data_IF_159358793339
#
_entry.id   IF_159358793339
#
_cell.length_a   1.000
_cell.length_b   1.000
_cell.length_c   1.000
_cell.angle_alpha   90.00
_cell.angle_beta   90.00
_cell.angle_gamma   90.00
#
_symmetry.space_group_name_H-M   'P 1'
#
loop_
_entity.id
_entity.type
_entity.pdbx_description
1 polymer ?
#
# COMPACT_ATOMS: atom_id res chain seq x y z
N UNK A 1 -25.39 25.80 -0.03
CA UNK A 1 -24.85 26.28 1.52
C UNK A 1 -25.43 26.87 2.00
N UNK A 2 -25.12 26.22 3.59
CA UNK A 2 -25.60 27.35 4.71
C UNK A 2 -25.14 28.40 5.23
N UNK A 3 -24.71 29.59 5.27
CA UNK A 3 -24.06 30.62 5.48
C UNK A 3 -23.50 30.10 7.35
N UNK A 4 -22.11 30.41 7.65
CA UNK A 4 -21.52 30.25 8.75
C UNK A 4 -21.41 31.06 9.50
N UNK A 5 -21.65 32.16 8.74
CA UNK A 5 -21.27 33.72 9.69
C UNK A 5 -22.47 34.61 9.56
N UNK A 6 -22.72 35.21 10.49
CA UNK A 6 -24.36 36.10 10.51
C UNK A 6 -23.80 37.64 9.99
N UNK A 7 -22.72 37.49 9.42
CA UNK A 7 -22.25 39.34 8.82
C UNK A 7 -22.29 39.17 7.68
N UNK A 8 -21.90 37.81 7.12
CA UNK A 8 -21.77 37.85 5.59
C UNK A 8 -20.30 38.18 5.50
N UNK A 9 -19.69 38.17 6.22
CA UNK A 9 -18.21 38.58 5.89
C UNK A 9 -17.13 37.00 5.31
N UNK A 10 -17.77 36.40 5.26
CA UNK A 10 -17.14 34.73 4.64
C UNK A 10 -17.45 35.10 3.13
N UNK A 11 -18.41 36.03 2.77
CA UNK A 11 -18.82 36.38 1.41
C UNK A 11 -17.86 37.13 0.71
N UNK A 12 -17.26 38.14 1.30
CA UNK A 12 -16.49 39.38 1.27
C UNK A 12 -15.47 39.38 0.35
N UNK A 13 -15.25 38.73 -0.88
CA UNK A 13 -13.87 38.87 -1.28
C UNK A 13 -13.87 37.32 -2.35
N UNK A 14 -14.37 36.66 -2.27
CA UNK A 14 -15.00 35.32 -2.91
C UNK A 14 -15.50 36.45 -4.71
N UNK A 15 -14.29 36.92 -5.12
CA UNK A 15 -14.58 37.06 -6.97
C UNK A 15 -14.41 36.04 -7.18
N UNK A 16 -15.79 35.78 -7.96
CA UNK A 16 -15.61 34.35 -8.73
C UNK A 16 -13.95 34.19 -9.38
N UNK A 17 -13.33 33.50 -9.08
CA UNK A 17 -12.63 32.81 -10.13
C UNK A 17 -13.19 32.53 -11.15
N UNK A 18 -14.10 32.82 -12.19
CA UNK A 18 -14.30 31.87 -13.11
C UNK A 18 -13.15 30.63 -13.28
N UNK A 19 -13.43 29.74 -12.62
CA UNK A 19 -13.54 28.63 -13.25
C UNK A 19 -13.70 28.27 -14.80
N UNK A 20 -12.63 28.50 -15.50
CA UNK A 20 -13.04 28.84 -16.65
C UNK A 20 -13.93 28.57 -17.08
N UNK A 21 -14.68 28.48 -17.91
CA UNK A 21 -15.49 27.92 -18.68
C UNK A 21 -15.39 27.26 -19.58
N UNK A 22 -13.75 27.85 -20.13
CA UNK A 22 -13.24 26.76 -21.35
C UNK A 22 -12.62 25.89 -20.77
N UNK A 23 -12.51 25.53 -19.12
CA UNK A 23 -12.10 24.27 -19.01
C UNK A 23 -12.80 23.03 -19.13
N UNK A 24 -14.17 23.15 -18.98
CA UNK A 24 -15.05 22.41 -18.95
C UNK A 24 -15.56 21.64 -20.73
N UNK A 25 -15.13 22.87 -21.34
CA UNK A 25 -15.14 22.80 -23.22
C UNK A 25 -14.00 22.54 -23.49
N UNK A 26 -13.75 21.15 -23.62
CA UNK A 26 -12.63 20.18 -24.35
C UNK A 26 -12.46 21.02 -25.62
N UNK A 27 -11.74 22.57 -26.08
CA UNK A 27 -11.06 23.09 -27.28
C UNK A 27 -10.57 22.25 -27.96
N UNK A 28 -9.78 21.82 -27.56
CA UNK A 28 -8.22 20.98 -27.89
C UNK A 28 -9.41 19.14 -28.07
N UNK A 29 -10.49 19.58 -27.81
CA UNK A 29 -10.94 18.10 -28.92
C UNK A 29 -12.18 18.51 -29.71
N UNK A 30 -12.02 19.93 -30.18
CA UNK A 30 -12.64 20.28 -31.47
C UNK A 30 -13.95 20.81 -31.45
N UNK A 31 -13.93 21.24 -29.96
CA UNK A 31 -15.06 22.04 -29.35
C UNK A 31 -15.47 23.33 -29.44
N UNK A 32 -16.64 24.25 -29.48
CA UNK A 32 -16.61 25.32 -29.69
C UNK A 32 -17.54 26.33 -28.75
N UNK A 33 -16.48 27.12 -27.85
CA UNK A 33 -16.94 27.92 -26.78
C UNK A 33 -17.77 29.15 -27.19
N UNK A 34 -19.17 29.10 -26.87
CA UNK A 34 -20.23 30.93 -27.05
C UNK A 34 -19.86 31.27 -26.31
N UNK A 35 -19.95 32.65 -26.77
CA UNK A 35 -19.52 33.77 -25.45
C UNK A 35 -20.31 33.49 -24.05
N UNK A 36 -22.01 33.21 -24.03
CA UNK A 36 -22.40 32.44 -23.07
C UNK A 36 -21.76 31.72 -21.90
N UNK A 37 -20.82 30.38 -22.52
CA UNK A 37 -20.24 29.41 -21.68
C UNK A 37 -20.83 28.00 -22.49
N UNK A 38 -21.85 28.89 -23.32
CA UNK A 38 -22.31 26.99 -23.82
C UNK A 38 -20.90 26.62 -24.52
N UNK A 39 -21.06 25.02 -24.47
CA UNK A 39 -20.16 24.56 -25.76
C UNK A 39 -21.00 23.59 -26.60
N UNK A 40 -20.62 23.44 -28.14
CA UNK A 40 -21.01 23.11 -29.05
C UNK A 40 -20.10 22.23 -30.20
N UNK A 41 -20.46 20.94 -29.84
CA UNK A 41 -19.89 20.07 -30.74
C UNK A 41 -19.34 21.04 -32.09
N UNK A 42 -18.32 20.16 -32.81
CA UNK A 42 -17.96 20.67 -34.19
C UNK A 42 -18.92 20.14 -34.94
N UNK A 43 -19.26 19.88 -35.18
CA UNK A 43 -20.40 19.33 -36.36
C UNK A 43 -21.90 20.48 -36.45
N UNK A 44 -21.80 21.25 -35.06
CA UNK A 44 -22.64 22.33 -34.67
C UNK A 44 -22.16 23.95 -35.01
N UNK A 45 -21.19 23.99 -35.68
CA UNK A 45 -20.12 25.06 -36.02
C UNK A 45 -20.13 25.30 -37.55
N UNK A 46 -21.17 26.09 -37.94
CA UNK A 46 -21.19 26.84 -39.75
C UNK A 46 -22.12 25.44 -40.03
N UNK A 47 -23.32 25.16 -39.46
CA UNK A 47 -23.92 24.21 -39.85
C UNK A 47 -25.10 24.87 -40.13
N UNK A 48 -25.39 26.12 -40.08
CA UNK A 48 -26.51 27.03 -41.21
C UNK A 48 -27.21 27.18 -39.71
N UNK A 49 -27.37 26.88 -38.70
CA UNK A 49 -28.20 27.05 -37.34
C UNK A 49 -27.36 27.51 -36.25
N UNK A 50 -28.22 28.67 -35.76
CA UNK A 50 -27.64 29.54 -34.92
C UNK A 50 -27.65 28.47 -33.45
N UNK A 51 -26.93 27.88 -32.95
CA UNK A 51 -27.30 27.13 -31.93
C UNK A 51 -26.11 27.90 -30.32
N UNK A 52 -25.46 29.23 -30.89
CA UNK A 52 -24.91 30.06 -29.87
C UNK A 52 -25.98 31.52 -29.74
N UNK A 53 -25.98 31.46 -28.53
CA UNK A 53 -27.18 33.00 -28.29
C UNK A 53 -26.84 34.22 -28.99
N UNK A 54 -26.10 34.23 -29.50
CA UNK A 54 -25.02 35.55 -30.42
C UNK A 54 -24.95 35.06 -31.55
N UNK A 55 -25.48 33.93 -31.87
CA UNK A 55 -25.19 33.41 -33.23
C UNK A 55 -23.53 33.34 -33.66
N UNK A 56 -22.69 33.20 -32.81
CA UNK A 56 -21.12 33.16 -32.88
C UNK A 56 -20.59 32.03 -33.89
N UNK A 57 -21.29 30.88 -33.54
CA UNK A 57 -21.11 29.57 -34.14
C UNK A 57 -20.96 30.25 -35.47
N UNK A 58 -22.08 30.64 -36.38
CA UNK A 58 -22.57 30.93 -37.84
C UNK A 58 -21.66 32.15 -38.28
N UNK A 59 -20.26 32.64 -37.76
CA UNK A 59 -20.00 33.57 -37.93
C UNK A 59 -19.24 33.88 -39.62
N UNK A 60 -18.60 35.26 -39.58
CA UNK A 60 -18.00 35.20 -41.03
C UNK A 60 -16.87 34.58 -41.34
N UNK A 61 -16.19 34.02 -40.55
CA UNK A 61 -15.38 32.71 -40.57
C UNK A 61 -15.50 31.66 -41.19
N UNK A 62 -17.05 31.14 -41.07
CA UNK A 62 -17.77 30.15 -41.94
C UNK A 62 -17.64 30.14 -43.58
N UNK A 63 -17.17 31.28 -44.03
CA UNK A 63 -17.03 31.53 -45.75
C UNK A 63 -16.02 30.99 -46.26
N UNK A 64 -14.94 30.51 -45.40
CA UNK A 64 -13.73 29.80 -46.16
C UNK A 64 -13.71 28.57 -45.22
N UNK A 65 -14.02 27.31 -46.00
CA UNK A 65 -13.70 26.20 -45.37
C UNK A 65 -12.20 25.42 -45.90
N UNK A 66 -11.44 25.74 -45.11
CA UNK A 66 -9.61 25.05 -45.29
C UNK A 66 -9.99 23.68 -44.77
N UNK A 67 -10.90 23.15 -44.63
CA UNK A 67 -11.02 21.78 -43.98
C UNK A 67 -10.65 20.53 -44.89
N UNK A 68 -11.48 21.23 -46.08
CA UNK A 68 -10.77 20.21 -47.43
C UNK A 68 -8.89 20.60 -47.65
N UNK A 69 -8.36 21.24 -47.38
CA UNK A 69 -7.00 21.81 -47.47
C UNK A 69 -6.09 20.74 -46.64
N UNK A 70 -6.84 21.41 -45.53
CA UNK A 70 -6.00 20.98 -44.16
C UNK A 70 -6.09 18.86 -44.22
N UNK A 71 -5.11 18.36 -44.50
CA UNK A 71 -4.94 17.14 -44.26
C UNK A 71 -4.93 16.22 -43.11
N UNK A 72 -5.88 16.94 -42.13
CA UNK A 72 -6.11 15.91 -40.77
C UNK A 72 -6.20 14.59 -40.84
N UNK A 73 -5.77 14.06 -39.62
CA UNK A 73 -5.40 12.80 -39.09
C UNK A 73 -6.88 12.07 -39.32
N UNK A 74 -7.89 12.97 -38.37
CA UNK A 74 -8.88 12.50 -37.72
C UNK A 74 -9.73 13.66 -37.98
N UNK A 75 -10.04 14.62 -37.41
CA UNK A 75 -11.03 15.47 -37.47
C UNK A 75 -10.50 17.14 -37.80
N UNK A 76 -11.73 17.75 -38.31
CA UNK A 76 -10.93 18.82 -38.56
C UNK A 76 -12.50 19.91 -38.50
N UNK A 77 -12.49 21.11 -37.95
CA UNK A 77 -13.08 22.31 -38.15
C UNK A 77 -12.91 23.07 -37.91
N UNK A 78 -13.81 24.77 -38.01
CA UNK A 78 -13.67 25.65 -38.44
C UNK A 78 -13.53 26.69 -37.29
N UNK A 79 -12.29 27.26 -36.92
CA UNK A 79 -11.80 28.31 -35.68
C UNK A 79 -12.41 29.41 -35.92
N UNK A 80 -12.61 30.75 -35.51
CA UNK A 80 -12.25 32.15 -35.73
C UNK A 80 -11.01 32.68 -36.27
N UNK A 81 -10.06 31.63 -36.42
CA UNK A 81 -8.46 32.08 -36.86
C UNK A 81 -8.08 31.10 -37.77
N UNK A 82 -9.34 30.63 -38.63
CA UNK A 82 -9.11 29.94 -39.60
C UNK A 82 -9.36 27.84 -39.68
N UNK A 83 -9.18 27.08 -39.85
CA UNK A 83 -9.33 25.56 -40.39
C UNK A 83 -8.14 25.15 -39.12
N UNK A 84 -9.08 24.07 -38.28
CA UNK A 84 -7.83 23.26 -36.93
C UNK A 84 -8.48 22.26 -37.02
N UNK A 85 -7.46 21.22 -36.73
CA UNK A 85 -7.42 20.00 -36.69
C UNK A 85 -7.72 19.73 -35.63
N UNK A 86 -8.63 18.45 -34.85
CA UNK A 86 -8.97 18.22 -33.59
C UNK A 86 -8.75 16.54 -33.52
N UNK A 87 -8.86 15.79 -32.86
CA UNK A 87 -8.34 14.59 -32.32
C UNK A 87 -9.37 13.53 -31.24
N UNK A 88 -9.64 12.78 -32.00
CA UNK A 88 -10.80 12.16 -30.86
C UNK A 88 -10.46 11.71 -29.51
N UNK A 89 -11.31 11.33 -28.37
CA UNK A 89 -10.90 11.40 -27.53
C UNK A 89 -10.24 9.83 -27.36
N UNK A 90 -8.74 10.04 -26.48
CA UNK A 90 -8.07 8.92 -26.87
C UNK A 90 -6.47 9.37 -27.67
N UNK A 91 -6.67 10.57 -27.97
CA UNK A 91 -5.49 10.83 -28.72
C UNK A 91 -4.93 12.27 -28.56
N UNK A 92 -3.78 12.68 -29.23
CA UNK A 92 -3.47 13.94 -28.70
C UNK A 92 -3.03 14.72 -29.96
N UNK A 93 -3.62 16.17 -30.67
CA UNK A 93 -2.72 16.51 -31.63
C UNK A 93 -1.16 16.63 -31.55
N UNK A 94 -0.74 16.67 -32.61
CA UNK A 94 1.01 16.66 -32.65
C UNK A 94 1.48 18.26 -32.68
N UNK A 95 2.48 18.73 -32.71
CA UNK A 95 3.04 20.14 -32.50
C UNK A 95 2.54 20.32 -34.43
N UNK A 96 2.78 19.78 -35.49
CA UNK A 96 2.29 19.61 -36.82
C UNK A 96 1.18 20.45 -37.03
N UNK A 97 0.00 20.13 -35.72
CA UNK A 97 -0.96 20.85 -36.37
C UNK A 97 -2.09 19.89 -36.84
N UNK A 98 -1.78 18.56 -37.10
CA UNK A 98 -2.68 17.73 -38.10
C UNK A 98 -2.43 16.18 -37.82
N UNK A 99 -1.04 15.95 -37.29
CA UNK A 99 -1.19 14.31 -36.80
C UNK A 99 -1.60 14.20 -35.42
N UNK A 100 -2.94 13.28 -34.76
CA UNK A 100 -3.06 12.60 -34.02
C UNK A 100 -2.36 11.16 -33.44
N UNK A 101 -1.93 11.24 -32.43
CA UNK A 101 -1.29 10.42 -31.62
C UNK A 101 -1.90 9.64 -30.54
N UNK A 102 -1.85 8.67 -30.49
CA UNK A 102 -2.25 7.47 -29.53
C UNK A 102 -2.08 8.37 -28.01
N UNK A 103 -2.89 8.48 -27.35
CA UNK A 103 -2.70 8.31 -25.77
C UNK A 103 -2.45 7.28 -25.13
N UNK A 104 -1.15 6.82 -24.16
CA UNK A 104 -0.71 5.71 -23.76
C UNK A 104 -1.15 5.89 -22.30
N UNK A 105 -2.70 5.83 -21.91
CA UNK A 105 -2.73 6.32 -20.95
C UNK A 105 -2.35 5.16 -19.60
N UNK A 106 -1.73 4.12 -20.01
CA UNK A 106 -1.35 3.28 -19.10
C UNK A 106 0.31 3.96 -18.32
N UNK A 107 0.73 5.11 -19.28
CA UNK A 107 2.25 5.85 -18.84
C UNK A 107 1.57 6.92 -18.53
N UNK A 108 0.82 7.82 -18.77
CA UNK A 108 0.30 9.21 -18.88
C UNK A 108 -0.57 9.05 -17.08
N UNK A 109 -1.33 7.75 -16.97
CA UNK A 109 -2.02 7.64 -16.16
C UNK A 109 -2.02 6.43 -15.14
N UNK A 110 -0.35 6.34 -14.52
CA UNK A 110 -0.20 5.08 -14.08
C UNK A 110 -1.50 4.47 -12.85
N UNK A 111 -2.80 5.01 -13.01
CA UNK A 111 -3.45 4.98 -12.15
C UNK A 111 -4.84 4.58 -12.17
N UNK A 112 -5.50 4.43 -13.48
CA UNK A 112 -6.06 4.11 -14.24
C UNK A 112 -7.29 3.20 -14.33
N UNK A 113 -5.91 2.06 -13.91
CA UNK A 113 -6.38 0.52 -13.91
C UNK A 113 -5.75 0.23 -11.97
N UNK A 114 -6.65 -0.57 -11.50
CA UNK A 114 -6.19 -1.23 -10.19
C UNK A 114 -5.11 -2.28 -10.48
N UNK A 115 -5.11 -2.84 -11.16
CA UNK A 115 -4.15 -3.85 -11.29
C UNK A 115 -3.09 -3.76 -12.73
N UNK A 116 -3.37 -4.53 -14.10
CA UNK A 116 -3.13 -4.50 -15.13
C UNK A 116 -3.28 -3.31 -16.42
N UNK A 117 -2.88 -3.02 -17.01
CA UNK A 117 -3.02 -1.70 -17.58
C UNK A 117 -2.73 -2.07 -19.54
N UNK A 118 -3.23 -2.39 -20.51
CA UNK A 118 -2.85 -2.39 -21.78
C UNK A 118 -3.56 -1.38 -22.56
N UNK A 119 -2.55 -0.59 -23.28
CA UNK A 119 -3.24 0.37 -23.78
C UNK A 119 -3.61 -0.19 -25.48
N UNK A 120 -4.83 0.49 -25.84
CA UNK A 120 -5.14 0.41 -27.12
C UNK A 120 -4.97 1.84 -28.32
N UNK A 121 -5.35 1.30 -29.76
CA UNK A 121 -5.86 2.51 -30.04
C UNK A 121 -6.85 3.22 -29.56
N UNK A 122 -6.93 4.95 -29.10
CA UNK A 122 -8.17 5.29 -28.71
C UNK A 122 -8.68 5.15 -27.45
N UNK A 123 -8.14 4.13 -26.55
CA UNK A 123 -8.66 4.07 -25.60
C UNK A 123 -7.44 2.84 -24.70
N UNK A 124 -7.49 2.76 -23.39
CA UNK A 124 -7.15 1.40 -22.64
C UNK A 124 -7.95 0.25 -22.43
N UNK A 125 -7.62 -0.72 -21.72
CA UNK A 125 -8.02 -1.84 -21.00
C UNK A 125 -7.82 -2.78 -20.35
N UNK A 126 -8.45 -2.81 -19.05
CA UNK A 126 -7.63 -3.29 -17.48
C UNK A 126 -7.65 -4.30 -17.47
N UNK A 127 -7.23 -5.06 -16.63
CA UNK A 127 -7.71 -6.65 -16.32
C UNK A 127 -6.77 -7.12 -15.12
N UNK A 128 -7.63 -7.90 -14.68
CA UNK A 128 -7.29 -8.14 -13.11
C UNK A 128 -6.87 -9.19 -12.99
N UNK A 129 -5.70 -9.94 -12.07
CA UNK A 129 -5.33 -10.84 -11.48
C UNK A 129 -6.20 -12.04 -11.05
N UNK A 130 -5.41 -13.56 -11.23
CA UNK A 130 -6.12 -14.38 -10.38
C UNK A 130 -6.97 -13.93 -9.32
N UNK A 131 -8.50 -14.51 -8.96
CA UNK A 131 -8.48 -14.10 -7.84
C UNK A 131 -9.34 -12.87 -7.80
N UNK A 132 -9.59 -12.03 -8.30
CA UNK A 132 -9.68 -10.58 -8.68
C UNK A 132 -11.07 -10.62 -9.63
N UNK A 133 -11.99 -9.99 -10.15
CA UNK A 133 -13.38 -9.24 -10.14
C UNK A 133 -13.02 -7.90 -10.73
N UNK A 134 -12.96 -7.73 -12.36
CA UNK A 134 -13.43 -6.22 -12.91
C UNK A 134 -14.71 -5.64 -12.85
N UNK A 135 -15.13 -4.30 -12.07
CA UNK A 135 -15.53 -3.99 -12.14
C UNK A 135 -15.37 -2.44 -12.60
N UNK A 136 -17.06 -1.95 -13.31
CA UNK A 136 -16.59 -0.60 -13.54
C UNK A 136 -15.34 -0.52 -14.63
N UNK A 137 -14.89 -1.85 -15.42
CA UNK A 137 -13.88 -1.75 -16.50
C UNK A 137 -12.51 -0.75 -16.11
N UNK A 138 -12.55 -0.80 -14.63
CA UNK A 138 -11.09 0.11 -14.06
C UNK A 138 -11.11 -1.11 -13.01
N UNK A 139 -11.79 -1.17 -11.98
CA UNK A 139 -11.62 -1.88 -10.61
C UNK A 139 -11.35 -3.42 -9.98
N UNK A 140 -10.63 -3.30 -9.15
CA UNK A 140 -10.38 -5.34 -9.09
C UNK A 140 -10.93 -5.56 -7.68
N UNK A 141 -11.93 -5.92 -7.88
CA UNK A 141 -12.60 -6.46 -6.72
C UNK A 141 -12.04 -7.94 -6.14
N UNK A 142 -11.80 -8.51 -4.75
CA UNK A 142 -11.61 -9.34 -4.92
C UNK A 142 -12.59 -10.51 -4.51
N UNK A 143 -12.61 -11.74 -5.06
CA UNK A 143 -13.28 -13.19 -5.25
C UNK A 143 -12.92 -14.05 -3.81
N UNK A 144 -14.14 -13.97 -3.40
CA UNK A 144 -14.48 -14.96 -1.95
C UNK A 144 -14.95 -14.01 -0.71
N UNK A 145 -14.44 -14.73 0.47
CA UNK A 145 -15.22 -13.89 1.64
C UNK A 145 -15.01 -12.29 1.59
N UNK A 146 -15.99 -11.85 2.50
CA UNK A 146 -15.32 -10.79 3.37
C UNK A 146 -13.82 -10.26 3.61
N UNK A 147 -13.29 -9.04 3.32
CA UNK A 147 -11.70 -9.07 4.02
C UNK A 147 -12.10 -8.90 5.49
N UNK A 148 -11.74 -9.35 6.01
CA UNK A 148 -10.89 -8.95 7.46
C UNK A 148 -10.14 -8.20 7.49
N UNK A 149 -10.41 -6.83 8.77
CA UNK A 149 -9.17 -6.43 9.27
C UNK A 149 -8.97 -6.95 10.96
N UNK A 150 -7.86 -7.32 11.03
CA UNK A 150 -7.35 -7.39 12.47
C UNK A 150 -7.06 -6.03 13.06
N UNK A 151 -6.47 -5.80 13.94
CA UNK A 151 -5.82 -4.23 14.46
C UNK A 151 -5.86 -4.95 16.55
N UNK A 152 -5.30 -4.23 16.96
CA UNK A 152 -4.71 -4.07 18.30
C UNK A 152 -4.48 -2.93 19.02
N UNK A 153 -5.94 -2.96 19.68
CA UNK A 153 -5.88 -1.40 20.45
C UNK A 153 -5.46 -1.70 21.87
N UNK A 154 -4.17 -1.15 21.99
CA UNK A 154 -3.17 -1.06 22.85
C UNK A 154 -3.61 -2.05 24.06
N UNK A 155 -5.35 -2.27 24.59
CA UNK A 155 -5.34 -3.18 26.01
C UNK A 155 -5.95 -4.52 24.96
N UNK A 156 -6.24 -4.16 23.79
CA UNK A 156 -7.25 -5.74 23.52
C UNK A 156 -6.62 -6.19 21.83
N UNK A 157 -7.34 -7.06 21.42
CA UNK A 157 -7.26 -7.10 19.71
C UNK A 157 -8.54 -7.36 19.34
N UNK A 158 -8.72 -6.59 18.28
CA UNK A 158 -9.94 -6.42 17.52
C UNK A 158 -10.29 -6.97 16.14
N UNK A 159 -11.47 -7.06 15.81
CA UNK A 159 -11.85 -7.23 14.34
C UNK A 159 -13.05 -6.53 13.88
N UNK A 160 -12.42 -6.06 12.38
CA UNK A 160 -13.49 -5.37 11.16
C UNK A 160 -13.54 -6.17 10.25
N UNK A 161 -15.31 -6.47 9.91
CA UNK A 161 -15.04 -7.06 8.51
C UNK A 161 -15.65 -5.30 7.73
N UNK A 162 -14.69 -5.82 6.54
CA UNK A 162 -14.69 -4.51 5.92
C UNK A 162 -15.91 -3.94 4.80
N UNK A 163 -16.21 -4.45 4.40
CA UNK A 163 -17.66 -4.65 3.56
C UNK A 163 -19.10 -4.23 4.49
N UNK A 164 -19.37 -4.91 5.60
CA UNK A 164 -20.41 -4.98 6.44
C UNK A 164 -20.29 -3.82 7.42
N UNK A 165 -18.82 -3.65 8.01
CA UNK A 165 -18.31 -2.54 8.91
C UNK A 165 -18.83 -2.82 10.33
N UNK A 166 -18.92 -4.41 10.63
CA UNK A 166 -19.09 -4.94 11.61
C UNK A 166 -18.32 -5.32 12.25
N UNK A 167 -17.96 -4.77 13.50
CA UNK A 167 -16.76 -4.48 14.71
C UNK A 167 -17.09 -6.26 15.25
N UNK A 168 -15.81 -6.75 16.10
CA UNK A 168 -15.95 -7.66 17.47
C UNK A 168 -14.25 -7.73 17.83
N UNK A 169 -14.91 -8.00 19.41
CA UNK A 169 -13.60 -8.47 20.08
C UNK A 169 -12.83 -9.57 20.21
N UNK A 170 -11.76 -9.68 19.98
CA UNK A 170 -10.99 -11.32 19.79
C UNK A 170 -10.32 -11.62 21.51
N UNK A 171 -9.82 -10.96 21.77
CA UNK A 171 -8.79 -10.74 23.37
C UNK A 171 -8.55 -9.85 24.15
N UNK A 172 -8.68 -9.80 25.11
CA UNK A 172 -7.98 -8.91 26.06
C UNK A 172 -6.07 -8.89 25.84
N UNK A 173 -5.67 -7.90 25.60
CA UNK A 173 -3.85 -7.78 25.63
C UNK A 173 -3.59 -8.08 27.48
N UNK A 174 -2.47 -8.85 27.81
CA UNK A 174 -1.69 -9.12 28.87
C UNK A 174 -1.17 -7.46 29.12
N UNK A 175 -0.45 -7.39 28.74
CA UNK A 175 0.26 -6.14 28.71
C UNK A 175 -0.28 -4.69 27.24
N UNK A 176 0.99 -4.60 26.73
CA UNK A 176 0.37 -3.82 25.58
C UNK A 176 0.64 -4.09 24.22
N UNK A 177 -0.78 -5.09 23.45
CA UNK A 177 -0.57 -5.37 22.55
C UNK A 177 -0.30 -4.47 20.98
N UNK A 178 0.97 -4.74 20.49
CA UNK A 178 1.71 -3.42 19.64
C UNK A 178 1.35 -4.36 17.93
N UNK A 179 2.11 -5.15 17.74
CA UNK A 179 1.65 -5.87 15.82
C UNK A 179 1.22 -7.30 16.43
N UNK A 180 0.22 -7.20 15.06
CA UNK A 180 -0.34 -8.02 14.73
C UNK A 180 -0.43 -8.87 13.37
N UNK A 181 -0.75 -10.36 13.49
CA UNK A 181 -1.18 -10.71 12.31
C UNK A 181 -2.25 -12.08 12.44
N UNK A 182 -2.60 -12.75 11.24
CA UNK A 182 -3.24 -13.65 11.01
C UNK A 182 -2.79 -15.04 10.32
N UNK A 183 -3.42 -15.95 11.00
CA UNK A 183 -3.41 -17.25 10.12
C UNK A 183 -4.96 -17.60 9.80
N UNK A 184 -5.36 -17.26 8.50
CA UNK A 184 -6.76 -17.71 8.24
C UNK A 184 -6.96 -19.45 8.31
N UNK A 185 -5.85 -20.05 8.18
CA UNK A 185 -6.22 -21.51 7.62
C UNK A 185 -6.65 -22.00 9.23
N UNK A 186 -5.42 -21.92 10.19
CA UNK A 186 -6.14 -22.45 11.33
C UNK A 186 -7.33 -21.14 12.18
N UNK A 187 -7.39 -19.85 11.12
CA UNK A 187 -8.45 -18.33 12.01
C UNK A 187 -7.91 -18.34 13.42
N UNK A 188 -6.44 -18.10 13.26
CA UNK A 188 -5.38 -17.77 14.82
C UNK A 188 -4.67 -16.29 14.54
N UNK A 189 -5.43 -15.96 15.46
CA UNK A 189 -4.62 -14.35 15.50
C UNK A 189 -3.35 -14.34 16.38
N UNK A 190 -2.30 -13.85 15.71
CA UNK A 190 -0.84 -13.64 16.61
C UNK A 190 -0.53 -12.01 16.77
N UNK A 191 0.20 -11.97 17.92
CA UNK A 191 0.69 -10.27 18.29
C UNK A 191 1.53 -10.32 19.86
N UNK A 192 2.43 -9.32 19.62
CA UNK A 192 3.22 -9.07 20.37
C UNK A 192 2.39 -8.14 21.23
N UNK A 193 2.53 -8.76 22.80
CA UNK A 193 2.19 -8.18 24.09
C UNK A 193 3.71 -7.63 24.57
N UNK A 194 3.86 -6.34 24.80
CA UNK A 194 4.48 -5.40 25.31
C UNK A 194 4.65 -5.17 26.89
N UNK A 195 5.67 -5.51 27.51
CA UNK A 195 5.37 -4.44 29.17
C UNK A 195 6.79 -4.27 29.34
N UNK A 196 6.77 -3.35 30.82
CA UNK A 196 7.69 -2.83 31.21
C UNK A 196 9.09 -3.54 31.04
N UNK A 197 9.00 -5.14 31.41
CA UNK A 197 10.05 -6.39 32.15
C UNK A 197 10.67 -6.88 30.90
N UNK A 198 9.27 -7.37 30.19
CA UNK A 198 9.07 -7.98 29.41
C UNK A 198 8.29 -8.29 28.02
N UNK A 199 8.41 -8.95 26.94
CA UNK A 199 7.94 -9.18 25.51
C UNK A 199 6.82 -10.47 25.67
N UNK A 200 6.15 -10.66 25.01
CA UNK A 200 5.56 -12.21 24.64
C UNK A 200 5.23 -12.00 23.25
N UNK A 201 4.64 -13.25 22.84
CA UNK A 201 4.12 -13.44 21.65
C UNK A 201 3.18 -14.33 21.95
N UNK A 202 1.64 -14.12 21.47
CA UNK A 202 0.79 -14.43 22.50
C UNK A 202 -0.36 -14.55 21.14
N UNK A 203 -0.80 -15.89 21.37
CA UNK A 203 -1.70 -16.24 20.03
C UNK A 203 -3.31 -16.42 20.72
N UNK A 204 -4.01 -16.50 19.89
CA UNK A 204 -5.43 -17.37 20.43
C UNK A 204 -6.38 -17.45 18.95
N UNK A 205 -7.56 -18.50 18.94
CA UNK A 205 -8.26 -18.60 17.84
C UNK A 205 -8.51 -17.34 17.52
N UNK A 206 -9.77 -16.92 16.65
CA UNK A 206 -10.85 -15.65 16.38
C UNK A 206 -11.91 -15.44 17.20
N UNK A 207 -12.05 -16.50 17.70
CA UNK A 207 -13.33 -17.01 18.53
C UNK A 207 -12.56 -16.52 20.39
N UNK A 208 -11.18 -16.49 20.50
CA UNK A 208 -10.87 -15.81 21.62
C UNK A 208 -10.50 -17.29 22.09
N UNK A 209 -10.76 -18.12 21.83
CA UNK A 209 -10.23 -19.69 22.46
C UNK A 209 -9.28 -20.01 22.02
N UNK A 210 -8.60 -21.31 22.88
CA UNK A 210 -7.18 -21.80 22.22
C UNK A 210 -6.11 -20.67 22.86
N UNK A 211 -6.15 -19.92 23.73
CA UNK A 211 -5.31 -18.74 23.99
C UNK A 211 -3.77 -19.35 24.83
N UNK A 212 -2.59 -19.07 23.68
CA UNK A 212 -1.22 -19.71 24.35
C UNK A 212 -0.38 -18.26 23.98
N UNK A 213 0.61 -18.17 24.62
CA UNK A 213 1.64 -17.47 25.12
C UNK A 213 3.49 -18.35 24.58
N UNK A 214 3.43 -17.66 22.94
CA UNK A 214 4.91 -18.99 22.14
C UNK A 214 6.01 -18.44 22.76
N UNK A 215 6.26 -17.00 23.20
CA UNK A 215 7.46 -16.54 23.09
C UNK A 215 7.07 -15.86 24.43
N UNK A 216 8.11 -16.03 25.80
CA UNK A 216 8.31 -15.10 26.51
C UNK A 216 9.88 -14.16 26.38
N UNK A 217 10.00 -13.24 26.61
CA UNK A 217 11.64 -12.61 26.25
C UNK A 217 11.91 -11.43 27.43
N UNK A 218 12.48 -11.95 28.18
CA UNK A 218 13.60 -10.80 29.21
C UNK A 218 14.10 -9.66 28.45
N UNK A 219 14.04 -8.37 28.57
CA UNK A 219 14.57 -7.78 28.18
C UNK A 219 14.44 -6.70 26.69
N UNK A 220 13.20 -7.50 25.87
CA UNK A 220 13.08 -7.55 24.66
C UNK A 220 11.37 -6.36 24.46
N UNK A 221 12.39 -5.81 23.55
CA UNK A 221 11.03 -5.26 23.03
C UNK A 221 10.87 -5.37 21.42
N UNK A 222 9.39 -6.22 22.03
CA UNK A 222 8.90 -7.04 20.28
C UNK A 222 8.11 -5.65 19.80
N UNK A 223 8.32 -4.94 18.28
CA UNK A 223 7.37 -3.98 17.73
C UNK A 223 6.21 -4.92 17.06
N UNK A 224 7.04 -5.95 16.14
CA UNK A 224 5.61 -5.97 14.86
C UNK A 224 5.90 -7.43 14.22
N UNK A 225 5.01 -8.40 14.13
CA UNK A 225 5.42 -9.50 13.64
C UNK A 225 4.63 -10.05 11.60
N UNK A 226 5.19 -10.82 11.63
CA UNK A 226 4.93 -11.30 10.33
C UNK A 226 4.65 -12.87 10.35
N UNK A 227 3.59 -13.02 9.58
CA UNK A 227 3.09 -15.20 9.34
C UNK A 227 3.52 -14.80 8.44
N UNK A 228 4.71 -16.07 7.93
CA UNK A 228 5.05 -17.13 7.02
C UNK A 228 3.78 -18.58 6.74
N UNK A 229 2.82 -18.21 5.68
CA UNK A 229 1.86 -19.10 5.83
C UNK A 229 2.51 -20.10 5.07
N UNK A 230 3.68 -20.58 4.24
CA UNK A 230 3.62 -21.37 3.69
C UNK A 230 5.14 -22.13 4.62
N UNK A 231 6.10 -21.57 5.34
CA UNK A 231 6.90 -22.03 5.92
C UNK A 231 6.25 -22.50 7.43
N UNK A 232 5.08 -22.02 8.47
CA UNK A 232 4.45 -21.67 9.23
C UNK A 232 5.52 -21.11 10.68
N UNK A 233 6.16 -19.93 10.12
CA UNK A 233 6.48 -19.51 10.62
C UNK A 233 6.63 -18.10 11.40
N UNK A 234 6.69 -17.23 12.61
CA UNK A 234 7.14 -15.99 12.48
C UNK A 234 7.84 -15.06 12.01
N UNK A 235 8.12 -14.44 11.63
CA UNK A 235 9.17 -13.27 11.75
C UNK A 235 9.23 -12.00 12.27
N UNK A 236 9.86 -11.11 13.53
CA UNK A 236 9.32 -11.00 14.85
C UNK A 236 10.78 -9.56 14.56
N UNK A 237 10.39 -8.04 15.40
CA UNK A 237 11.30 -7.25 14.75
C UNK A 237 11.17 -6.80 16.50
N UNK A 238 12.45 -7.01 17.11
CA UNK A 238 12.66 -6.58 18.52
C UNK A 238 13.71 -5.82 18.57
N UNK A 239 12.90 -4.62 18.67
CA UNK A 239 14.29 -3.13 19.22
C UNK A 239 14.73 -3.38 20.40
N UNK A 240 14.47 -4.06 21.24
CA UNK A 240 15.55 -3.85 22.58
C UNK A 240 16.12 -4.81 22.66
N UNK A 241 16.70 -5.81 22.28
CA UNK A 241 17.87 -6.21 21.97
C UNK A 241 18.60 -6.51 20.48
N UNK A 242 17.82 -5.54 19.34
CA UNK A 242 18.46 -5.25 18.19
C UNK A 242 18.51 -6.52 17.06
N UNK A 243 17.13 -6.75 16.95
CA UNK A 243 17.21 -7.99 16.19
C UNK A 243 15.74 -8.33 15.12
N UNK A 244 16.32 -9.07 14.50
CA UNK A 244 15.18 -10.05 13.87
C UNK A 244 15.32 -11.72 13.88
N UNK A 245 13.67 -11.80 14.53
CA UNK A 245 13.91 -13.43 14.97
C UNK A 245 12.71 -13.93 14.34
N UNK A 246 13.03 -15.46 13.87
CA UNK A 246 11.76 -16.15 13.55
C UNK A 246 11.82 -16.98 14.59
N UNK A 247 10.48 -17.56 14.56
CA UNK A 247 9.70 -18.41 15.61
C UNK A 247 8.97 -19.83 14.93
N UNK A 248 8.92 -20.82 15.43
CA UNK A 248 7.82 -21.73 14.45
C UNK A 248 6.14 -21.12 15.04
N UNK A 249 5.20 -21.05 14.68
CA UNK A 249 4.04 -20.62 14.85
C UNK A 249 3.38 -21.69 15.96
N UNK A 250 3.63 -22.64 16.29
CA UNK A 250 3.40 -23.46 17.36
C UNK A 250 4.29 -22.88 18.89
N UNK A 251 4.94 -22.43 18.76
CA UNK A 251 6.12 -21.84 19.98
C UNK A 251 7.48 -22.76 20.02
N UNK A 252 7.36 -23.70 19.24
CA UNK A 252 8.39 -24.92 19.84
C UNK A 252 9.67 -24.72 19.69
N UNK A 253 10.38 -23.74 18.71
CA UNK A 253 11.80 -22.89 18.77
C UNK A 253 11.53 -22.04 18.18
N UNK A 254 12.87 -20.90 18.28
CA UNK A 254 12.95 -19.43 17.98
C UNK A 254 14.31 -19.31 18.12
N UNK A 255 15.01 -19.02 16.48
CA UNK A 255 16.03 -18.64 16.74
C UNK A 255 15.97 -16.99 16.11
N UNK A 256 17.49 -16.00 15.91
CA UNK A 256 17.85 -14.87 15.75
C UNK A 256 18.39 -14.87 13.87
N UNK A 257 17.77 -14.43 13.28
CA UNK A 257 18.68 -14.27 12.12
C UNK A 257 19.28 -13.14 11.66
N UNK A 258 19.06 -12.43 11.82
CA UNK A 258 19.78 -10.89 11.92
C UNK A 258 19.78 -10.07 12.96
N UNK A 259 21.36 -9.81 13.14
CA UNK A 259 21.98 -9.40 14.61
C UNK A 259 22.91 -8.43 14.21
N UNK A 260 22.86 -8.00 13.00
CA UNK A 260 23.71 -7.23 12.91
C UNK A 260 22.99 -5.60 11.87
N UNK A 261 23.66 -4.54 11.73
CA UNK A 261 22.69 -3.79 10.64
C UNK A 261 21.64 -3.77 11.14
N UNK A 262 21.38 -3.66 12.39
CA UNK A 262 19.66 -3.26 13.15
C UNK A 262 19.67 -2.67 14.49
N UNK A 263 19.07 -1.41 14.57
CA UNK A 263 19.04 -0.60 15.52
C UNK A 263 17.85 -0.39 16.13
N UNK A 264 16.60 0.48 15.45
CA UNK A 264 15.44 0.26 15.96
C UNK A 264 14.63 -0.39 14.89
N UNK A 265 14.23 -1.88 14.87
CA UNK A 265 13.66 -2.54 13.49
C UNK A 265 12.39 -2.11 14.00
N UNK A 266 11.19 -1.84 13.33
CA UNK A 266 10.07 -1.49 13.38
C UNK A 266 8.95 -2.35 12.87
N UNK A 267 8.39 -2.02 11.65
CA UNK A 267 7.37 -2.83 10.89
C UNK A 267 7.85 -3.86 10.14
N UNK A 268 7.47 -5.00 10.01
CA UNK A 268 8.12 -6.22 8.73
C UNK A 268 7.07 -6.94 8.22
N UNK A 269 6.87 -6.90 6.54
CA UNK A 269 6.33 -7.56 5.47
C UNK A 269 6.80 -8.67 5.31
N UNK A 270 6.58 -9.75 4.56
CA UNK A 270 6.87 -11.11 3.94
C UNK A 270 6.46 -11.24 2.31
N UNK A 271 7.38 -11.50 1.55
CA UNK A 271 6.96 -12.20 0.27
C UNK A 271 7.63 -13.29 0.07
N UNK A 272 6.94 -14.25 0.50
CA UNK A 272 7.31 -15.46 0.38
C UNK A 272 7.45 -16.19 -0.90
N UNK A 273 6.67 -15.83 -2.11
CA UNK A 273 6.71 -16.03 -3.77
C UNK A 273 7.87 -15.61 -3.60
N UNK A 274 8.87 -14.42 -3.57
CA UNK A 274 10.26 -14.11 -3.78
C UNK A 274 11.40 -14.19 -2.99
N UNK A 275 10.48 -15.02 -1.81
CA UNK A 275 11.53 -15.23 -0.73
C UNK A 275 12.37 -14.37 0.27
N UNK A 276 12.01 -12.72 0.02
CA UNK A 276 12.16 -11.43 0.45
C UNK A 276 11.35 -11.34 1.77
N UNK A 277 11.90 -10.33 2.93
CA UNK A 277 11.60 -10.09 3.82
C UNK A 277 11.86 -8.58 3.74
N UNK A 278 10.95 -7.58 4.39
CA UNK A 278 11.32 -6.08 4.34
C UNK A 278 10.87 -5.50 6.07
N UNK A 279 11.56 -4.69 5.86
CA UNK A 279 11.35 -4.41 7.22
C UNK A 279 11.62 -2.30 7.76
N UNK A 280 11.10 -1.49 8.53
CA UNK A 280 11.53 -0.30 8.45
C UNK A 280 12.56 -0.86 10.19
N UNK A 281 13.61 0.57 9.97
CA UNK A 281 14.57 0.63 10.77
C UNK A 281 14.47 2.15 10.66
N UNK A 282 14.22 2.75 12.54
CA UNK A 282 13.91 3.89 12.55
C UNK A 282 14.80 4.44 13.47
N UNK A 283 16.11 3.97 13.62
CA UNK A 283 17.24 4.28 14.23
C UNK A 283 18.32 5.29 14.04
N UNK A 284 18.86 5.61 14.21
CA UNK A 284 20.11 7.29 14.39
C UNK A 284 20.48 6.79 12.78
N UNK A 285 20.05 5.55 11.53
CA UNK A 285 20.19 5.54 10.04
C UNK A 285 18.69 5.48 10.02
N UNK A 286 17.95 5.72 9.45
CA UNK A 286 16.63 5.91 9.83
C UNK A 286 16.70 4.80 8.20
N UNK A 287 16.08 3.90 7.85
CA UNK A 287 15.88 3.03 6.66
C UNK A 287 14.65 2.21 6.78
N UNK A 288 14.41 1.95 4.77
CA UNK A 288 14.10 0.74 4.92
C UNK A 288 14.38 -0.35 4.44
N UNK A 289 14.61 -1.69 4.86
CA UNK A 289 15.52 -2.40 4.64
C UNK A 289 14.89 -3.93 3.80
N UNK A 290 15.52 -4.60 3.57
CA UNK A 290 15.26 -5.66 2.49
C UNK A 290 16.33 -6.68 2.76
N UNK A 291 16.11 -8.30 3.01
CA UNK A 291 16.51 -9.13 3.13
C UNK A 291 16.04 -10.69 2.54
N UNK A 292 16.87 -11.66 2.38
CA UNK A 292 16.24 -12.66 2.22
C UNK A 292 15.44 -13.41 3.21
N UNK A 293 14.36 -14.04 3.42
CA UNK A 293 13.58 -14.36 4.29
C UNK A 293 14.40 -15.32 5.39
N UNK A 294 15.73 -15.94 4.90
CA UNK A 294 16.62 -16.92 5.75
C UNK A 294 17.65 -15.18 6.30
N UNK A 295 17.44 -13.84 6.16
CA UNK A 295 18.21 -13.81 6.70
C UNK A 295 19.63 -12.92 6.11
N UNK A 296 20.18 -13.92 4.83
CA UNK A 296 20.58 -13.33 3.74
C UNK A 296 20.92 -12.35 3.38
N UNK A 297 22.04 -11.57 2.42
CA UNK A 297 21.79 -10.63 1.63
C UNK A 297 20.80 -9.43 2.15
N UNK A 298 20.89 -9.13 3.54
CA UNK A 298 20.82 -7.58 4.47
C UNK A 298 21.26 -6.56 3.54
N UNK A 299 20.54 -5.46 3.37
CA UNK A 299 21.07 -4.17 3.01
C UNK A 299 19.60 -3.18 2.97
N UNK A 300 20.02 -1.91 3.23
CA UNK A 300 19.21 -0.67 2.81
C UNK A 300 18.64 -0.72 1.40
N UNK A 301 17.14 -0.70 1.31
CA UNK A 301 16.61 -0.26 0.42
C UNK A 301 16.39 1.37 -0.24
N UNK A 302 16.19 1.87 0.90
CA UNK A 302 15.40 3.05 1.23
C UNK A 302 16.59 3.70 2.46
N UNK A 303 17.39 5.08 1.68
CA UNK A 303 18.04 5.36 2.93
C UNK A 303 18.23 7.25 2.73
N UNK A 304 17.29 7.46 2.05
CA UNK A 304 17.03 9.10 1.75
C UNK A 304 15.90 9.54 1.55
N UNK A 305 15.61 11.23 2.55
CA UNK A 305 14.12 11.52 3.24
C UNK A 305 13.52 10.72 3.63
N UNK A 306 14.00 10.09 5.15
CA UNK A 306 13.33 9.43 5.92
C UNK A 306 13.73 10.18 7.37
N UNK A 307 12.64 10.13 8.00
CA UNK A 307 12.72 10.36 9.85
C UNK A 307 12.34 8.91 10.12
N UNK A 308 11.12 8.29 10.28
CA UNK A 308 10.71 7.82 11.45
C UNK A 308 9.83 7.07 10.51
N UNK A 309 10.58 5.86 9.82
CA UNK A 309 10.22 4.83 8.97
C UNK A 309 8.69 4.09 9.80
N UNK A 310 7.77 4.09 10.26
CA UNK A 310 6.55 3.08 10.95
C UNK A 310 6.14 1.92 10.88
N UNK A 311 5.34 2.65 9.76
CA UNK A 311 4.33 1.21 9.15
C UNK A 311 4.81 0.83 7.57
N UNK A 312 4.54 -0.51 7.54
CA UNK A 312 4.99 -0.53 5.90
C UNK A 312 3.97 -1.98 5.82
N UNK A 313 3.91 -2.35 4.51
CA UNK A 313 2.95 -2.96 3.76
C UNK A 313 3.35 -3.12 2.50
N UNK A 314 3.69 -4.59 1.67
CA UNK A 314 2.96 -4.90 0.55
C UNK A 314 2.68 -5.31 -0.44
N UNK A 315 2.26 -4.70 -1.31
CA UNK A 315 0.97 -5.28 -2.20
C UNK A 315 1.35 -6.15 -3.50
N UNK A 316 1.22 -7.28 -3.44
CA UNK A 316 1.53 -8.25 -3.88
C UNK A 316 0.67 -8.51 -5.08
N UNK A 317 -0.26 -7.35 -5.85
CA UNK A 317 -0.90 -7.55 -6.86
C UNK A 317 -0.35 -6.53 -7.75
N UNK A 318 0.40 -5.45 -7.34
CA UNK A 318 1.19 -3.96 -7.87
C UNK A 318 2.90 -4.12 -7.77
N UNK A 319 2.72 -5.00 -7.02
CA UNK A 319 4.31 -5.63 -6.34
C UNK A 319 5.11 -3.86 -6.37
N UNK A 320 4.51 -3.45 -5.45
CA UNK A 320 4.63 -2.12 -4.17
C UNK A 320 4.99 -2.07 -2.69
N UNK A 321 5.87 -1.56 -2.69
CA UNK A 321 6.18 -1.34 -1.17
C UNK A 321 5.69 -0.05 -0.77
N UNK A 322 5.31 -0.34 0.43
CA UNK A 322 4.37 1.03 0.68
C UNK A 322 4.95 1.16 1.97
N UNK A 323 5.02 2.43 2.56
CA UNK A 323 5.70 2.80 4.17
C UNK A 323 4.89 3.93 4.39
N UNK A 324 4.87 3.96 5.52
CA UNK A 324 4.49 5.74 6.16
C UNK A 324 5.93 6.01 7.25
N UNK A 325 5.91 7.62 6.98
CA UNK A 325 6.75 8.22 7.89
C UNK A 325 6.29 9.11 8.67
N UNK A 326 5.94 8.95 9.96
CA UNK A 326 5.52 9.63 11.08
C UNK A 326 6.24 11.58 11.69
N UNK A 327 7.45 11.16 11.17
CA UNK A 327 8.30 12.59 11.55
C UNK A 327 8.46 13.56 9.79
N UNK A 328 8.12 12.63 8.83
CA UNK A 328 8.17 13.61 7.72
C UNK A 328 6.56 13.85 7.14
N UNK A 329 5.11 13.15 8.10
CA UNK A 329 4.02 12.93 7.77
C UNK A 329 3.38 13.03 6.23
N UNK A 330 3.95 11.61 5.72
CA UNK A 330 3.79 11.20 4.59
C UNK A 330 3.68 9.86 4.60
N UNK A 331 3.56 9.06 3.40
CA UNK A 331 3.02 8.13 2.73
C UNK A 331 3.52 8.05 1.29
N UNK A 332 4.41 6.80 1.29
CA UNK A 332 4.84 6.46 -0.10
C UNK A 332 4.99 5.70 -0.56
N UNK A 333 5.44 5.43 -1.77
CA UNK A 333 5.30 3.55 -2.31
C UNK A 333 6.82 3.80 -3.02
N UNK A 334 7.44 2.25 -3.16
CA UNK A 334 8.43 1.82 -4.00
C UNK A 334 7.87 0.84 -4.81
N UNK A 335 7.59 1.22 -6.09
CA UNK A 335 7.64 0.33 -7.46
C UNK A 335 8.71 -1.12 -7.40
N UNK A 336 8.82 -2.13 -7.16
CA UNK A 336 9.70 -2.95 -6.77
C UNK A 336 10.36 -3.25 -8.11
N UNK A 337 9.58 -3.12 -9.88
CA UNK A 337 9.82 -3.80 -10.83
C UNK A 337 10.82 -2.05 -11.28
N UNK A 338 10.55 -1.14 -11.46
CA UNK A 338 11.22 0.47 -11.80
C UNK A 338 11.99 0.71 -10.38
N UNK A 339 11.88 0.26 -9.77
CA UNK A 339 12.51 1.06 -8.56
C UNK A 339 12.64 3.10 -8.14
N UNK A 340 11.17 3.05 -8.77
CA UNK A 340 10.59 4.67 -8.56
C UNK A 340 9.65 4.70 -7.38
N UNK A 341 10.38 5.72 -6.82
CA UNK A 341 9.91 6.22 -5.43
C UNK A 341 8.64 7.29 -6.43
N UNK A 342 7.72 7.30 -5.05
CA UNK A 342 6.28 7.75 -5.02
C UNK A 342 5.89 8.36 -3.55
N UNK A 343 5.10 9.52 -3.86
CA UNK A 343 4.53 9.99 -2.89
C UNK A 343 2.81 9.93 -3.23
N UNK A 344 2.31 9.30 -1.98
CA UNK A 344 0.76 9.01 -1.99
C UNK A 344 0.02 10.03 -1.30
N UNK A 345 0.44 10.30 0.05
CA UNK A 345 -0.03 11.16 0.69
C UNK A 345 1.34 12.22 1.41
N UNK A 346 0.84 13.59 1.57
CA UNK A 346 1.43 14.54 2.30
C UNK A 346 0.89 15.44 2.89
N UNK A 347 1.33 15.71 4.48
CA UNK A 347 0.85 16.93 4.95
C UNK A 347 -0.82 16.51 5.64
N UNK A 348 -1.13 15.00 5.15
CA UNK A 348 -2.67 15.05 5.65
C UNK A 348 -2.19 14.02 6.49
N UNK A 349 -1.72 13.38 7.24
CA UNK A 349 -1.02 12.24 8.33
C UNK A 349 -0.12 12.96 9.39
N UNK A 350 -0.72 12.53 10.47
CA UNK A 350 -0.10 13.19 11.72
C UNK A 350 0.87 12.35 12.40
N UNK A 351 0.48 11.68 12.87
CA UNK A 351 1.90 10.48 13.46
C UNK A 351 1.57 8.82 13.08
N UNK A 352 1.52 8.66 12.11
CA UNK A 352 0.79 6.95 11.36
C UNK A 352 1.66 6.33 12.20
N UNK A 353 1.65 4.47 12.21
CA UNK A 353 2.21 4.36 12.83
C UNK A 353 2.21 2.45 12.16
N UNK A 354 1.09 2.36 11.95
CA UNK A 354 1.07 0.98 11.46
C UNK A 354 0.19 1.18 9.79
N UNK A 355 0.60 0.18 9.10
CA UNK A 355 0.01 0.26 7.33
C UNK A 355 -0.17 -1.04 6.79
N UNK A 356 -1.15 -0.85 6.04
CA UNK A 356 -1.85 -2.37 5.42
C UNK A 356 -2.37 -1.80 4.43
N UNK A 357 -2.41 -2.58 3.22
CA UNK A 357 -3.32 -2.65 1.93
C UNK A 357 -4.23 -3.22 1.58
N UNK A 358 -5.40 -3.28 0.67
CA UNK A 358 -6.54 -4.26 0.04
C UNK A 358 -7.07 -3.38 -0.81
N UNK A 359 -7.15 -4.27 -2.02
CA UNK A 359 -7.61 -4.17 -3.31
C UNK A 359 -6.97 -2.60 -3.93
N UNK A 360 -7.77 -1.17 -3.62
CA UNK A 360 -7.06 0.21 -4.21
C UNK A 360 -6.96 0.60 -3.11
N UNK A 361 -7.32 0.34 -1.56
CA UNK A 361 -7.14 1.46 -0.83
C UNK A 361 -5.96 0.54 0.29
N UNK A 362 -5.47 2.05 0.87
CA UNK A 362 -4.78 2.14 2.26
C UNK A 362 -5.46 2.03 3.25
N UNK A 363 -4.98 1.42 4.20
CA UNK A 363 -5.45 1.87 5.97
C UNK A 363 -4.18 1.74 6.86
N UNK A 364 -4.10 2.74 7.89
CA UNK A 364 -3.55 3.25 8.42
C UNK A 364 -4.18 3.09 10.02
N UNK A 365 -3.44 3.13 10.94
CA UNK A 365 -3.56 3.60 11.94
C UNK A 365 -2.80 4.81 12.51
N UNK A 366 -2.73 6.06 13.19
CA UNK A 366 -2.78 7.33 13.30
C UNK A 366 -2.44 7.53 15.02
N UNK A 367 -1.85 7.51 16.02
CA UNK A 367 -1.69 8.09 17.09
C UNK A 367 -2.06 9.31 17.77
N UNK A 368 -1.70 10.31 16.96
CA UNK A 368 -2.05 11.67 16.70
C UNK A 368 -3.84 11.88 17.05
N UNK A 369 -4.22 11.54 16.16
CA UNK A 369 -5.29 11.47 15.38
C UNK A 369 -6.97 10.13 16.46
N UNK A 370 -5.98 9.22 16.81
CA UNK A 370 -6.68 8.11 17.62
C UNK A 370 -7.60 7.07 16.62
N UNK A 371 -6.71 7.65 15.61
CA UNK A 371 -7.84 6.77 14.46
C UNK A 371 -6.86 5.95 13.50
N UNK A 372 -8.38 4.83 13.13
CA UNK A 372 -7.90 3.85 11.91
C UNK A 372 -8.57 4.74 10.59
N UNK A 373 -7.32 4.59 9.66
CA UNK A 373 -8.03 5.78 8.63
C UNK A 373 -8.18 5.33 7.37
N UNK A 374 -8.36 5.20 6.31
CA UNK A 374 -8.25 4.91 5.02
C UNK A 374 -8.58 5.90 3.73
N UNK A 375 -8.04 5.42 2.15
CA UNK A 375 -7.64 6.18 1.15
C UNK A 375 -7.27 5.77 0.08
N UNK A 376 -7.82 5.94 -0.81
CA UNK A 376 -6.65 5.68 -2.47
C UNK A 376 -5.66 5.32 -2.29
N UNK A 377 -4.78 4.01 -2.33
CA UNK A 377 -3.83 3.46 -2.33
C UNK A 377 -2.96 4.40 -3.60
N UNK A 378 -3.55 5.16 -4.82
CA UNK A 378 -2.78 5.88 -6.00
C UNK A 378 -2.57 7.31 -5.36
N UNK A 379 -3.87 7.82 -4.76
CA UNK A 379 -3.35 9.54 -5.20
C UNK A 379 -3.80 10.28 -3.66
N UNK A 380 -3.81 9.17 -2.69
CA UNK A 380 -4.51 9.68 -1.27
C UNK A 380 -5.96 10.04 -0.89
N UNK A 381 -6.89 9.94 -2.20
CA UNK A 381 -8.08 11.04 -2.20
C UNK A 381 -8.64 9.59 -1.47
N UNK A 382 -10.37 10.14 -1.38
CA UNK A 382 -11.41 9.46 -0.78
C UNK A 382 -11.07 8.92 0.36
N UNK A 383 -10.16 10.12 0.91
CA UNK A 383 -10.21 9.98 2.81
C UNK A 383 -11.73 9.60 3.95
N UNK A 384 -11.50 8.12 4.01
CA UNK A 384 -12.07 7.92 5.50
C UNK A 384 -11.72 7.38 6.60
N UNK A 385 -12.57 8.06 7.79
CA UNK A 385 -11.85 7.54 8.67
C UNK A 385 -12.66 6.45 9.19
N UNK A 386 -12.44 5.28 9.35
CA UNK A 386 -13.07 4.14 10.16
C UNK A 386 -13.77 4.35 11.29
N UNK A 387 -12.95 4.46 12.56
CA UNK A 387 -12.69 4.49 13.43
C UNK A 387 -11.94 5.54 14.24
N UNK A 388 -12.31 5.88 15.05
CA UNK A 388 -12.18 6.96 15.70
C UNK A 388 -11.70 6.28 17.69
N UNK A 389 -10.75 6.16 18.41
CA UNK A 389 -10.58 5.86 19.85
C UNK A 389 -10.98 7.42 20.73
N UNK A 390 -11.38 7.00 21.94
CA UNK A 390 -11.42 8.48 22.63
C UNK A 390 -9.81 8.88 23.37
N UNK A 391 -9.58 7.56 24.27
CA UNK A 391 -8.60 7.69 24.71
C UNK A 391 -7.12 6.38 24.51
N UNK A 392 -7.34 5.62 23.38
CA UNK A 392 -6.85 4.30 23.36
C UNK A 392 -5.74 4.54 22.00
N UNK A 393 -4.35 4.04 21.61
CA UNK A 393 -3.78 4.58 20.46
C UNK A 393 -3.74 2.61 20.01
N UNK A 394 -4.50 3.02 18.51
CA UNK A 394 -4.48 2.12 17.79
C UNK A 394 -3.30 1.92 17.49
N UNK A 395 -2.51 0.61 17.38
CA UNK A 395 -1.40 0.10 17.30
C UNK A 395 -1.31 -0.27 15.64
N UNK A 396 -0.90 -1.59 15.82
CA UNK A 396 -1.09 -2.45 14.29
C UNK A 396 -2.08 -2.77 14.31
N UNK A 397 -2.40 -3.07 12.62
CA UNK A 397 -2.79 -3.60 11.70
C UNK A 397 -3.43 -4.20 10.59
N UNK A 398 -3.63 -5.33 10.32
CA UNK A 398 -3.86 -6.08 9.01
C UNK A 398 -4.43 -7.07 8.60
N UNK A 399 -4.68 -6.69 6.68
CA UNK A 399 -5.67 -7.21 6.49
C UNK A 399 -5.66 -8.28 5.69
N UNK A 400 -6.34 -9.19 6.12
CA UNK A 400 -6.19 -10.42 5.77
C UNK A 400 -7.79 -10.97 4.27
N UNK A 401 -7.39 -11.25 3.53
CA UNK A 401 -8.21 -12.27 2.60
C UNK A 401 -7.28 -13.49 1.83
N UNK A 402 -8.47 -14.67 1.52
CA UNK A 402 -7.78 -15.27 0.95
C UNK A 402 -6.66 -15.50 -0.52
N UNK A 403 -7.37 -14.14 -0.83
CA UNK A 403 -6.31 -14.04 -2.24
C UNK A 403 -5.20 -13.32 -2.00
N UNK A 404 -4.80 -12.89 -1.06
CA UNK A 404 -3.71 -12.71 -0.78
C UNK A 404 -2.21 -13.69 -0.34
N UNK A 405 -2.56 -14.95 -0.27
CA UNK A 405 -2.18 -16.37 0.55
C UNK A 405 -2.12 -16.68 -1.54
N UNK A 406 -1.04 -16.68 -2.21
CA UNK A 406 -0.61 -17.79 -3.19
C UNK A 406 -0.67 -18.77 -2.59
N UNK A 407 -1.21 -19.85 -3.97
CA UNK A 407 -0.97 -21.15 -3.42
C UNK A 407 -0.07 -21.72 -4.12
N UNK A 408 0.67 -21.17 -5.32
CA UNK A 408 1.42 -22.23 -6.34
C UNK A 408 3.10 -21.70 -5.68
N UNK A 409 2.95 -21.72 -4.82
CA UNK A 409 4.67 -21.39 -3.87
C UNK A 409 5.39 -22.99 -3.24
N UNK A 410 6.43 -23.03 -3.87
CA UNK A 410 7.08 -24.63 -3.89
C UNK A 410 7.44 -24.29 -2.26
N UNK A 411 7.21 -25.23 -1.22
CA UNK A 411 7.75 -25.07 0.45
C UNK A 411 8.51 -26.15 0.32
N UNK A 412 10.45 -26.00 -0.06
CA UNK A 412 11.04 -26.70 0.81
C UNK A 412 11.12 -27.18 1.84
N UNK A 413 10.64 -26.54 2.97
CA UNK A 413 10.50 -27.45 4.23
C UNK A 413 9.63 -28.00 4.36
N UNK A 414 8.53 -28.58 3.33
CA UNK A 414 7.26 -29.28 3.50
C UNK A 414 7.77 -30.92 4.01
N UNK A 415 8.71 -31.59 3.84
CA UNK A 415 9.62 -32.70 4.31
C UNK A 415 10.28 -32.38 5.55
N UNK A 416 9.76 -31.58 6.23
CA UNK A 416 11.15 -30.82 8.26
C UNK A 416 12.46 -31.67 7.80
N UNK A 417 13.36 -30.99 6.86
CA UNK A 417 14.26 -31.27 6.58
C UNK A 417 15.21 -30.77 7.43
N UNK A 418 15.15 -29.90 8.47
CA UNK A 418 15.64 -29.19 9.14
C UNK A 418 14.87 -29.96 10.87
N UNK A 419 16.33 -30.08 12.45
CA UNK A 419 15.82 -30.18 13.09
C UNK A 419 14.71 -29.50 14.00
N UNK A 420 15.17 -27.98 14.04
CA UNK A 420 14.51 -27.22 14.91
C UNK A 420 13.77 -25.80 13.73
N UNK A 421 14.15 -25.02 13.43
CA UNK A 421 13.44 -24.27 12.15
C UNK A 421 13.85 -24.42 10.97
N UNK A 422 12.84 -24.79 9.63
CA UNK A 422 13.40 -24.08 8.37
C UNK A 422 12.57 -23.00 8.52
N UNK A 423 13.35 -22.33 7.32
CA UNK A 423 13.26 -20.99 6.64
C UNK A 423 13.15 -21.17 4.89
N UNK A 424 12.39 -20.62 3.77
CA UNK A 424 12.49 -20.13 3.11
C UNK A 424 13.84 -19.53 2.32
N UNK A 425 14.43 -19.78 1.54
CA UNK A 425 16.12 -19.03 1.07
C UNK A 425 16.10 -18.91 -0.17
N UNK A 426 16.75 -17.80 -0.47
CA UNK A 426 16.59 -18.21 -2.35
C UNK A 426 16.83 -19.30 -3.36
N UNK A 427 18.11 -20.06 -2.24
CA UNK A 427 18.36 -21.25 -2.81
C UNK A 427 17.55 -22.91 -2.38
N UNK A 428 16.81 -22.19 -1.76
CA UNK A 428 16.20 -23.15 -1.35
C UNK A 428 15.36 -23.16 0.16
N UNK A 429 16.56 -24.00 1.24
CA UNK A 429 15.70 -23.41 2.15
C UNK A 429 16.83 -23.44 3.29
N UNK A 430 16.84 -22.62 4.37
CA UNK A 430 17.99 -22.82 5.50
C UNK A 430 17.97 -23.36 7.03
N UNK A 431 18.21 -23.99 7.90
CA UNK A 431 17.91 -24.51 8.73
C UNK A 431 18.31 -23.47 10.04
N UNK A 432 17.65 -23.45 10.88
CA UNK A 432 18.87 -22.45 12.25
C UNK A 432 17.96 -23.37 13.32
N UNK A 433 18.93 -23.23 14.29
CA UNK A 433 18.73 -24.17 15.46
C UNK A 433 17.81 -23.05 16.76
N UNK A 434 17.58 -23.50 17.61
CA UNK A 434 16.46 -22.78 18.63
C UNK A 434 17.80 -22.35 19.77
N UNK A 435 17.92 -21.26 20.14
CA UNK A 435 18.22 -20.30 21.02
C UNK A 435 19.58 -21.57 21.99
N UNK A 436 20.72 -21.26 22.10
CA UNK A 436 21.22 -22.15 23.01
C UNK A 436 22.01 -23.35 22.34
N UNK A 437 22.08 -23.61 21.00
CA UNK A 437 21.74 -24.77 19.77
C UNK A 437 23.01 -24.11 18.70
N UNK A 438 23.68 -24.76 18.00
CA UNK A 438 24.28 -24.40 16.82
C UNK A 438 24.24 -25.10 16.05
N UNK A 439 24.22 -24.86 15.09
CA UNK A 439 23.62 -26.11 13.54
C UNK A 439 25.29 -26.46 13.42
N UNK A 440 24.62 -27.72 13.31
CA UNK A 440 26.06 -29.21 12.56
C UNK A 440 26.24 -28.74 11.53
N UNK A 441 27.69 -28.99 10.68
CA UNK A 441 28.26 -29.14 9.89
C UNK A 441 27.34 -30.22 8.37
N UNK A 442 26.42 -30.94 8.90
CA UNK A 442 25.34 -31.21 7.68
C UNK A 442 24.52 -30.14 7.72
N UNK A 443 24.30 -28.95 8.19
CA UNK A 443 23.43 -28.14 7.58
C UNK A 443 21.76 -28.22 7.93
N UNK A 444 21.74 -29.17 8.58
CA UNK A 444 20.21 -29.44 9.55
C UNK A 444 20.73 -30.05 10.62
N UNK A 445 21.11 -30.37 11.53
CA UNK A 445 21.32 -31.16 12.53
C UNK A 445 21.33 -30.06 13.56
N UNK A 446 20.83 -29.57 14.97
CA UNK A 446 21.30 -29.31 16.55
C UNK A 446 21.90 -29.35 17.48
N UNK A 447 23.19 -29.08 17.57
CA UNK A 447 24.12 -29.65 18.62
C UNK A 447 23.54 -28.45 19.69
N UNK A 448 23.80 -28.67 21.16
CA UNK A 448 24.26 -27.99 22.36
C UNK A 448 25.14 -27.35 22.13
N UNK A 449 25.52 -25.75 22.69
CA UNK A 449 26.74 -24.98 22.33
C UNK A 449 28.03 -25.62 23.46
N UNK A 450 28.81 -26.38 22.61
CA UNK A 450 29.69 -26.80 24.31
C UNK A 450 30.35 -25.88 25.26
N UNK A 451 30.17 -25.59 26.16
CA UNK A 451 30.50 -24.59 26.59
C UNK A 451 32.43 -24.97 27.25
N UNK A 452 32.63 -24.68 25.80
CA UNK A 452 34.45 -25.34 26.13
C UNK A 452 35.29 -23.49 26.31
N UNK A 453 35.55 -23.63 27.76
CA UNK A 453 36.22 -22.53 27.92
C UNK A 453 36.05 -20.95 28.16
N UNK A 454 35.41 -20.59 28.73
CA UNK A 454 35.48 -18.93 30.00
C UNK A 454 36.02 -19.27 31.23
N UNK A 455 37.46 -19.74 31.69
CA UNK A 455 38.56 -19.40 32.60
C UNK A 455 38.88 -17.99 32.35
N UNK A 456 38.96 -17.35 33.37
CA UNK A 456 40.13 -15.71 33.47
C UNK A 456 39.20 -14.96 32.77
N UNK A 457 38.95 -13.65 33.65
CA UNK A 457 39.53 -13.25 34.85
C UNK A 457 38.16 -12.70 35.65
N UNK A 458 38.43 -12.93 36.53
CA UNK A 458 37.91 -11.87 37.98
C UNK A 458 39.32 -10.88 38.05
N UNK A 459 38.62 -9.42 38.16
CA UNK A 459 39.35 -8.46 39.03
C UNK A 459 38.26 -6.96 39.15
#
# INVERSE_FOLDING_TARGET
MMPDCADGSDEEGCHNTTSSAASLCSIDGGNFLCSDGKCLSPAKVCDSVKDCHDGADEGSFCKVNDCNQKKCSQGCYIATNGSTCYCNKGFHLMPDGVSCTDVDECTEHPHTCSHTCTNAPGSFRCSCLEGYLLVDDTFCKAKGPEPLLIFSGSTDIRGLWLRTNRYFDVHAATGQAVGVDFDNEQRRVFWTDVSATHSNISTCLLDGSDFKVLLSSPLSTLEDLAYDWIGKNLYITDTGLKRILVCKSDGTACASIITHGVDAPRAIVLNPREKIMYWTDWGQHPAVMRASMDGSSSHALVTEDLGWPNGLAYDHATNRLYWCDARQSRMEYMDMTTMKREVVIQDSVFHPFALTVFEDTLYWSDWSSYSLDSSSKFDGKHYERILREESKQIMGLHVYHPVLKHRDIANPCWDNPCEDICVLGTTGHKCFCRDGYELDSDGSSCSRRSQSASHSVLY
#
